data_IF_710955444911
#
_entry.id   IF_710955444911
#
_cell.length_a   1.000
_cell.length_b   1.000
_cell.length_c   1.000
_cell.angle_alpha   90.00
_cell.angle_beta   90.00
_cell.angle_gamma   90.00
#
_symmetry.space_group_name_H-M   'P 1'
#
loop_
_entity.id
_entity.type
_entity.pdbx_description
1 polymer ?
#
# COMPACT_ATOMS: atom_id res chain seq x y z
N UNK A 1 -59.93 35.04 40.26
CA UNK A 1 -60.22 34.31 41.56
C UNK A 1 -60.24 33.20 41.20
N UNK A 2 -60.35 31.96 42.17
CA UNK A 2 -60.30 30.75 42.60
C UNK A 2 -59.61 29.53 41.67
N UNK A 3 -58.56 29.07 41.68
CA UNK A 3 -58.41 27.81 41.83
C UNK A 3 -59.45 26.51 41.05
N UNK A 4 -58.58 25.70 41.04
CA UNK A 4 -59.08 24.18 40.71
C UNK A 4 -57.95 23.13 40.74
N UNK A 5 -58.29 22.58 41.68
CA UNK A 5 -57.02 21.24 42.69
C UNK A 5 -57.21 19.74 41.54
N UNK A 6 -56.67 19.13 41.47
CA UNK A 6 -57.05 17.37 41.67
C UNK A 6 -55.82 16.91 41.49
N UNK A 7 -55.32 16.02 42.92
CA UNK A 7 -55.05 14.62 43.45
C UNK A 7 -54.57 14.23 42.28
N UNK A 8 -52.95 13.91 42.81
CA UNK A 8 -52.77 11.95 42.89
C UNK A 8 -53.12 11.28 42.95
N UNK A 9 -52.85 10.08 42.43
CA UNK A 9 -53.59 8.86 42.65
C UNK A 9 -52.24 8.02 42.30
N UNK A 10 -51.28 7.25 43.07
CA UNK A 10 -50.23 6.31 42.86
C UNK A 10 -51.19 4.68 42.48
N UNK A 11 -50.64 3.99 41.66
CA UNK A 11 -50.66 2.58 41.55
C UNK A 11 -49.63 1.85 40.76
N UNK A 12 -48.95 1.08 41.72
CA UNK A 12 -48.45 0.18 42.01
C UNK A 12 -47.98 -0.76 40.94
N UNK A 13 -46.93 -1.55 41.28
CA UNK A 13 -46.00 -2.13 40.56
C UNK A 13 -46.56 -3.57 40.18
N UNK A 14 -46.51 -4.46 39.39
CA UNK A 14 -47.34 -5.78 39.10
C UNK A 14 -45.97 -6.70 38.86
N UNK A 15 -45.27 -7.27 39.76
CA UNK A 15 -44.25 -8.57 39.26
C UNK A 15 -45.10 -9.15 38.34
N UNK A 16 -44.26 -9.86 37.35
CA UNK A 16 -45.23 -10.81 36.73
C UNK A 16 -43.44 -11.40 36.28
N UNK A 17 -43.44 -12.66 37.05
CA UNK A 17 -42.60 -13.63 37.10
C UNK A 17 -42.26 -14.67 35.90
N UNK A 18 -41.08 -14.65 35.31
CA UNK A 18 -41.22 -15.59 33.92
C UNK A 18 -40.06 -16.25 34.30
N UNK A 19 -40.76 -17.77 34.37
CA UNK A 19 -40.49 -18.84 34.88
C UNK A 19 -39.18 -19.34 33.55
N UNK A 20 -37.73 -18.85 33.80
CA UNK A 20 -36.53 -19.32 33.13
C UNK A 20 -36.49 -20.77 33.03
N UNK A 21 -36.98 -21.22 31.61
CA UNK A 21 -36.92 -22.80 31.50
C UNK A 21 -35.14 -22.24 30.82
N UNK A 22 -33.53 -22.93 31.84
CA UNK A 22 -32.43 -22.61 30.47
C UNK A 22 -33.04 -23.70 29.67
N UNK A 23 -32.87 -23.54 28.05
CA UNK A 23 -32.87 -24.59 27.16
C UNK A 23 -31.58 -24.46 25.89
N UNK A 24 -30.37 -24.96 26.54
CA UNK A 24 -28.62 -24.26 26.61
C UNK A 24 -28.61 -25.08 25.07
N UNK A 25 -29.29 -24.73 24.01
CA UNK A 25 -28.92 -25.42 22.55
C UNK A 25 -27.31 -24.89 22.45
N UNK A 26 -26.49 -26.13 22.48
CA UNK A 26 -25.03 -25.90 22.06
C UNK A 26 -24.87 -25.11 20.58
N UNK A 27 -24.62 -24.22 20.07
CA UNK A 27 -24.15 -23.66 19.52
C UNK A 27 -22.47 -23.96 19.11
N UNK A 28 -22.84 -25.42 18.06
CA UNK A 28 -21.36 -25.59 17.38
C UNK A 28 -21.12 -24.73 16.78
N UNK A 29 -19.90 -23.88 16.90
CA UNK A 29 -18.85 -23.13 16.32
C UNK A 29 -18.10 -24.27 15.14
N UNK A 30 -18.85 -23.90 13.78
CA UNK A 30 -18.56 -24.65 12.46
C UNK A 30 -16.96 -23.72 12.56
N UNK A 31 -16.07 -24.15 12.64
CA UNK A 31 -14.81 -24.07 12.68
C UNK A 31 -14.18 -23.41 10.92
N UNK A 32 -14.62 -22.13 10.45
CA UNK A 32 -14.36 -21.45 9.64
C UNK A 32 -13.04 -21.68 9.10
N UNK A 33 -12.21 -23.23 8.28
CA UNK A 33 -11.23 -23.61 7.89
C UNK A 33 -10.73 -22.21 7.05
N UNK A 34 -9.25 -21.55 8.09
CA UNK A 34 -8.46 -20.51 7.23
C UNK A 34 -8.92 -20.96 5.06
N UNK A 35 -9.04 -19.88 4.67
CA UNK A 35 -8.93 -20.25 2.70
C UNK A 35 -7.86 -20.94 2.76
N UNK A 36 -7.82 -22.05 2.48
CA UNK A 36 -6.52 -22.76 1.54
C UNK A 36 -5.27 -21.56 1.17
N UNK A 37 -3.96 -21.75 2.08
CA UNK A 37 -3.05 -20.60 1.23
C UNK A 37 -2.86 -21.27 -0.36
N UNK A 38 -2.98 -20.33 -1.17
CA UNK A 38 -3.10 -21.10 -2.58
C UNK A 38 -1.04 -21.14 -2.38
N UNK A 39 -0.80 -22.13 -3.21
CA UNK A 39 0.83 -22.19 -3.27
C UNK A 39 1.20 -21.35 -3.83
N UNK A 40 2.17 -20.48 -3.48
CA UNK A 40 3.01 -19.51 -4.32
C UNK A 40 4.14 -20.07 -4.62
N UNK A 41 5.02 -19.58 -5.56
CA UNK A 41 6.09 -20.20 -6.54
C UNK A 41 7.25 -19.20 -6.33
N UNK A 42 7.81 -19.51 -5.39
CA UNK A 42 9.07 -18.48 -4.95
C UNK A 42 9.91 -19.32 -6.34
N UNK A 43 11.18 -18.29 -7.65
CA UNK A 43 12.16 -18.72 -7.98
C UNK A 43 13.34 -17.77 -7.40
N UNK A 44 14.05 -18.60 -7.54
CA UNK A 44 15.56 -17.92 -6.81
C UNK A 44 16.51 -17.97 -8.41
N UNK A 45 16.59 -16.88 -8.84
CA UNK A 45 17.39 -16.75 -10.34
C UNK A 45 18.67 -16.47 -10.10
N UNK A 46 19.68 -17.66 -10.35
CA UNK A 46 20.94 -17.85 -10.61
C UNK A 46 21.53 -19.02 -11.13
N UNK A 47 22.75 -19.47 -11.40
CA UNK A 47 23.60 -20.66 -11.38
C UNK A 47 23.52 -21.68 -10.59
N UNK A 48 22.92 -22.77 -10.91
CA UNK A 48 21.36 -23.51 -12.07
C UNK A 48 19.95 -22.80 -11.38
N UNK A 49 19.17 -22.09 -12.27
CA UNK A 49 18.08 -21.48 -12.03
C UNK A 49 17.50 -22.90 -10.80
N UNK A 50 15.88 -22.33 -9.71
CA UNK A 50 15.87 -22.95 -8.77
C UNK A 50 14.46 -22.81 -8.60
N UNK A 51 13.53 -23.15 -9.48
CA UNK A 51 12.29 -23.21 -9.01
C UNK A 51 11.33 -24.03 -7.50
N UNK A 52 11.08 -22.78 -6.93
CA UNK A 52 10.38 -23.33 -5.36
C UNK A 52 8.52 -23.04 -5.67
N UNK A 53 8.30 -24.76 -5.65
CA UNK A 53 6.71 -25.18 -5.00
C UNK A 53 6.35 -25.02 -3.73
N UNK A 54 5.38 -24.58 -3.35
CA UNK A 54 5.17 -24.82 -1.44
C UNK A 54 4.37 -26.15 -2.15
N UNK A 55 4.81 -27.10 -0.78
CA UNK A 55 3.71 -27.94 -0.60
C UNK A 55 2.74 -28.21 0.44
N UNK A 56 1.46 -28.28 0.08
CA UNK A 56 0.37 -28.25 1.08
C UNK A 56 1.21 -28.81 2.46
N UNK A 57 1.02 -28.39 3.44
CA UNK A 57 1.23 -29.22 4.97
C UNK A 57 3.04 -29.42 5.10
N UNK A 58 3.42 -28.60 5.99
CA UNK A 58 4.46 -29.10 7.07
C UNK A 58 5.91 -29.01 6.41
N UNK A 59 6.24 -29.27 5.54
CA UNK A 59 7.55 -29.31 5.44
C UNK A 59 8.48 -29.02 3.30
N UNK A 60 9.76 -28.41 4.07
CA UNK A 60 10.63 -27.98 3.07
C UNK A 60 10.66 -26.98 2.11
N UNK A 61 11.18 -25.59 1.91
CA UNK A 61 11.22 -24.90 0.50
C UNK A 61 12.70 -25.62 0.09
N UNK A 62 12.92 -25.48 -0.85
CA UNK A 62 14.05 -26.30 -1.43
C UNK A 62 14.68 -25.06 -2.38
N UNK A 63 15.19 -23.84 -2.16
CA UNK A 63 16.14 -22.90 -2.23
C UNK A 63 17.50 -23.39 -1.61
N UNK A 64 18.32 -24.34 -1.45
CA UNK A 64 19.40 -24.94 -0.51
C UNK A 64 19.10 -24.46 0.74
N UNK A 65 18.32 -24.56 1.57
CA UNK A 65 18.30 -24.82 2.80
C UNK A 65 18.68 -26.06 3.28
N UNK A 66 19.88 -25.94 3.47
CA UNK A 66 21.36 -26.87 3.84
C UNK A 66 20.38 -26.99 5.22
N UNK A 67 20.52 -28.15 5.82
CA UNK A 67 19.80 -28.17 6.99
C UNK A 67 19.91 -27.46 8.55
N UNK A 68 20.57 -26.34 8.24
CA UNK A 68 20.88 -25.31 9.30
C UNK A 68 20.75 -24.21 8.62
N UNK A 69 20.28 -23.66 7.59
CA UNK A 69 20.63 -22.20 6.80
C UNK A 69 19.50 -21.92 5.70
N UNK A 70 19.21 -20.24 5.91
CA UNK A 70 17.75 -20.32 5.43
C UNK A 70 18.82 -19.32 4.32
N UNK A 71 17.48 -18.66 3.62
CA UNK A 71 18.16 -18.19 2.47
C UNK A 71 19.38 -17.10 2.45
N UNK A 72 20.17 -17.41 1.46
CA UNK A 72 21.86 -16.92 1.19
C UNK A 72 21.51 -16.26 0.35
N UNK A 73 22.63 -14.63 0.25
CA UNK A 73 22.34 -14.19 -0.87
C UNK A 73 23.92 -13.85 -1.63
N UNK A 74 25.01 -14.59 -1.06
CA UNK A 74 26.28 -15.26 -2.14
C UNK A 74 25.46 -16.36 -3.39
N UNK A 75 24.13 -17.13 -3.13
CA UNK A 75 23.81 -18.46 -4.24
C UNK A 75 22.77 -17.54 -4.68
N UNK A 76 22.47 -16.18 -5.25
CA UNK A 76 20.76 -15.99 -5.60
C UNK A 76 21.39 -14.13 -5.70
N UNK A 77 21.59 -13.98 -7.18
CA UNK A 77 21.81 -12.50 -7.83
C UNK A 77 19.76 -11.96 -7.71
N UNK A 78 18.59 -12.58 -8.34
CA UNK A 78 17.59 -12.29 -7.89
C UNK A 78 16.75 -12.76 -7.34
N UNK A 79 15.01 -12.50 -7.10
CA UNK A 79 14.33 -13.22 -6.77
C UNK A 79 13.30 -12.79 -7.37
N UNK A 80 12.56 -13.85 -7.45
CA UNK A 80 11.32 -14.18 -8.53
C UNK A 80 10.35 -14.59 -7.27
N UNK A 81 8.56 -13.91 -7.33
CA UNK A 81 7.64 -13.93 -7.25
C UNK A 81 6.50 -13.86 -8.31
N UNK A 82 5.71 -14.82 -8.82
CA UNK A 82 4.79 -14.97 -9.88
C UNK A 82 6.21 -14.29 -10.97
N UNK A 83 5.65 -13.21 -11.72
CA UNK A 83 6.13 -12.53 -13.05
C UNK A 83 7.11 -11.18 -12.55
N UNK A 84 6.78 -11.20 -10.88
CA UNK A 84 7.87 -9.60 -10.53
C UNK A 84 8.68 -10.68 -9.98
N UNK A 85 10.21 -10.44 -10.52
CA UNK A 85 11.85 -10.00 -10.57
C UNK A 85 12.12 -8.87 -9.76
N UNK A 86 12.89 -9.40 -8.32
CA UNK A 86 13.59 -8.46 -7.93
C UNK A 86 15.10 -8.51 -8.03
N UNK A 87 16.08 -7.21 -8.13
CA UNK A 87 17.35 -7.32 -7.61
C UNK A 87 17.66 -7.43 -5.99
N UNK A 88 18.54 -8.06 -5.58
CA UNK A 88 18.70 -8.00 -4.24
C UNK A 88 19.05 -6.95 -3.60
N UNK A 89 17.97 -5.99 -2.42
CA UNK A 89 18.60 -4.60 -2.33
C UNK A 89 20.33 -4.71 -1.99
N UNK A 90 20.89 -3.86 -1.30
CA UNK A 90 22.17 -3.70 -0.58
C UNK A 90 21.48 -4.16 0.76
N UNK A 91 22.78 -4.92 1.41
CA UNK A 91 23.02 -5.02 2.64
C UNK A 91 22.24 -3.50 3.75
N UNK A 92 21.29 -4.04 4.82
CA UNK A 92 20.74 -3.84 5.58
C UNK A 92 19.51 -2.83 5.03
N UNK A 93 19.19 -3.26 4.22
CA UNK A 93 17.92 -2.78 3.03
C UNK A 93 16.64 -3.40 3.14
N UNK A 94 15.04 -2.70 3.04
CA UNK A 94 14.24 -3.50 2.73
C UNK A 94 13.64 -3.04 0.98
N UNK A 95 13.75 -3.10 0.38
CA UNK A 95 13.01 -3.11 -0.71
C UNK A 95 10.93 -3.70 -0.93
N UNK A 96 10.56 -2.62 -1.25
CA UNK A 96 9.12 -3.12 -1.41
C UNK A 96 8.89 -2.81 -2.99
N UNK A 97 8.12 -3.59 -3.85
CA UNK A 97 7.18 -3.35 -4.79
C UNK A 97 5.90 -3.48 -4.19
N UNK A 98 5.03 -2.47 -4.51
CA UNK A 98 3.62 -1.95 -4.57
C UNK A 98 2.41 -1.03 -5.79
N UNK A 99 1.68 -1.90 -6.67
CA UNK A 99 1.11 -1.57 -7.84
C UNK A 99 -0.48 -1.21 -6.79
N UNK A 100 -0.75 -0.21 -8.45
CA UNK A 100 -1.91 0.08 -8.75
C UNK A 100 -2.40 -0.98 -10.06
N UNK A 101 -3.40 -1.55 -10.00
CA UNK A 101 -4.03 -2.12 -10.65
C UNK A 101 -5.51 -1.76 -11.14
N UNK A 102 -5.71 -2.19 -12.46
CA UNK A 102 -7.39 -1.80 -13.06
C UNK A 102 -8.30 -2.66 -12.70
N UNK A 103 -9.07 -1.68 -11.97
CA UNK A 103 -11.03 -2.00 -10.79
C UNK A 103 -10.84 -3.76 -12.10
N UNK A 104 -10.96 -5.06 -11.42
CA UNK A 104 -11.68 -5.57 -11.88
C UNK A 104 -10.50 -6.96 -12.41
N UNK A 105 -9.30 -6.30 -12.52
CA UNK A 105 -7.84 -6.97 -13.26
C UNK A 105 -7.41 -7.64 -12.35
N UNK A 106 -6.41 -8.34 -12.96
CA UNK A 106 -5.40 -9.04 -11.87
C UNK A 106 -5.26 -8.66 -10.62
N UNK A 107 -5.19 -8.97 -9.39
CA UNK A 107 -4.62 -8.57 -8.21
C UNK A 107 -2.94 -8.64 -8.32
N UNK A 108 -2.48 -7.97 -7.66
CA UNK A 108 -1.15 -7.82 -7.19
C UNK A 108 -0.39 -7.76 -6.60
N UNK A 109 0.23 -8.70 -5.55
CA UNK A 109 0.59 -8.68 -3.88
C UNK A 109 1.96 -7.58 -3.56
N UNK A 110 1.54 -6.91 -2.73
CA UNK A 110 3.05 -6.10 -2.38
C UNK A 110 3.88 -6.94 -1.65
N UNK A 111 5.12 -7.11 -2.56
CA UNK A 111 6.26 -7.79 -2.12
C UNK A 111 7.27 -7.31 -1.47
N UNK A 112 7.79 -7.37 -0.28
CA UNK A 112 8.85 -6.94 0.55
C UNK A 112 10.04 -8.00 0.18
N UNK A 113 11.37 -7.61 0.02
CA UNK A 113 12.64 -8.26 0.75
C UNK A 113 13.58 -7.74 1.46
N UNK A 114 13.99 -8.33 2.10
CA UNK A 114 15.12 -7.59 3.25
C UNK A 114 16.71 -8.18 3.27
N UNK A 115 18.19 -8.07 2.70
CA UNK A 115 18.65 -8.32 3.29
C UNK A 115 19.72 -8.36 4.52
N UNK A 116 20.69 -8.92 5.41
CA UNK A 116 21.53 -9.01 6.01
C UNK A 116 22.63 -9.46 6.50
N UNK A 117 23.66 -8.94 5.60
CA UNK A 117 24.49 -9.36 5.37
C UNK A 117 24.58 -10.44 4.14
N UNK A 118 24.71 -11.87 3.94
CA UNK A 118 24.62 -13.17 3.49
C UNK A 118 23.05 -13.65 3.56
N UNK A 119 22.16 -13.09 4.41
CA UNK A 119 21.13 -13.94 4.75
C UNK A 119 19.64 -12.62 3.78
N UNK A 120 18.58 -13.41 3.21
CA UNK A 120 17.82 -12.91 2.68
C UNK A 120 15.98 -13.48 3.27
N UNK A 121 15.23 -12.46 3.62
CA UNK A 121 14.13 -12.77 3.54
C UNK A 121 12.77 -11.92 2.88
N UNK A 122 11.71 -12.64 2.26
CA UNK A 122 10.39 -11.98 1.41
C UNK A 122 9.44 -11.81 2.90
N UNK A 123 8.24 -11.21 2.06
CA UNK A 123 7.20 -10.84 2.96
C UNK A 123 6.23 -10.69 1.45
N UNK A 124 5.33 -11.68 1.14
CA UNK A 124 4.71 -11.15 0.44
C UNK A 124 3.08 -11.08 0.82
N UNK A 125 2.17 -9.72 0.27
CA UNK A 125 0.94 -9.19 1.23
C UNK A 125 1.13 -9.03 3.03
N UNK A 126 0.20 -10.21 3.53
CA UNK A 126 0.38 -10.08 4.94
C UNK A 126 0.12 -11.66 5.61
N UNK A 127 1.15 -11.91 4.25
CA UNK A 127 1.37 -13.51 4.75
C UNK A 127 3.04 -13.52 5.74
N UNK A 128 3.00 -14.61 6.69
CA UNK A 128 4.31 -14.88 7.51
C UNK A 128 5.71 -14.61 6.72
N UNK A 129 6.59 -13.93 7.09
CA UNK A 129 7.76 -13.69 6.30
C UNK A 129 8.71 -14.70 6.44
N UNK A 130 8.92 -15.22 5.37
CA UNK A 130 10.15 -16.05 4.91
C UNK A 130 11.38 -15.98 4.58
N UNK A 131 12.48 -16.52 5.47
CA UNK A 131 13.46 -16.09 5.26
C UNK A 131 14.68 -16.45 6.54
N UNK A 132 16.14 -16.59 6.46
CA UNK A 132 16.99 -16.20 7.44
C UNK A 132 16.51 -15.21 8.48
N UNK A 133 17.46 -15.73 9.55
CA UNK A 133 16.55 -15.02 10.90
C UNK A 133 17.07 -13.53 11.31
N UNK A 134 18.07 -13.20 10.56
CA UNK A 134 18.99 -11.89 10.59
C UNK A 134 17.92 -10.85 9.59
N UNK A 135 17.89 -11.29 8.36
CA UNK A 135 16.77 -10.40 7.38
C UNK A 135 15.49 -10.51 8.10
N UNK A 136 14.87 -11.53 8.65
CA UNK A 136 13.52 -11.23 9.07
C UNK A 136 13.67 -10.58 9.56
N UNK A 137 14.64 -10.25 10.88
CA UNK A 137 14.88 -9.31 11.79
C UNK A 137 14.77 -7.87 11.27
N UNK A 138 15.08 -7.73 9.85
CA UNK A 138 15.28 -6.29 9.53
C UNK A 138 14.20 -6.08 8.73
N UNK A 139 13.29 -6.92 7.90
CA UNK A 139 12.05 -6.38 7.60
C UNK A 139 10.90 -6.25 8.78
N UNK A 140 10.90 -7.58 9.92
CA UNK A 140 10.08 -7.23 10.97
C UNK A 140 10.24 -5.56 11.67
N UNK A 141 11.15 -4.90 11.36
CA UNK A 141 11.85 -3.75 12.27
C UNK A 141 10.96 -3.02 12.47
N UNK A 142 9.54 -3.13 13.04
CA UNK A 142 8.60 -2.04 13.41
C UNK A 142 8.74 -0.31 13.24
N UNK A 143 8.61 0.06 11.70
CA UNK A 143 8.29 1.49 11.95
C UNK A 143 6.83 1.84 13.01
N UNK A 144 7.21 2.44 14.30
CA UNK A 144 5.95 2.60 15.42
C UNK A 144 6.60 3.70 15.43
N UNK A 145 5.21 4.42 14.85
CA UNK A 145 4.91 6.22 15.40
C UNK A 145 3.80 6.49 16.38
N UNK A 146 3.71 7.24 17.23
CA UNK A 146 2.63 7.49 18.17
C UNK A 146 2.04 8.24 17.12
N UNK A 147 0.61 7.60 17.07
CA UNK A 147 -0.74 8.48 16.63
C UNK A 147 -0.88 9.69 17.06
N UNK A 148 -0.94 10.43 16.35
CA UNK A 148 -0.84 12.42 16.15
C UNK A 148 -2.66 12.19 17.19
N UNK A 149 -2.86 13.26 17.97
CA UNK A 149 -3.81 13.54 18.51
C UNK A 149 -4.56 14.12 16.79
N UNK A 150 -5.62 13.16 16.73
CA UNK A 150 -6.75 13.75 15.72
C UNK A 150 -6.98 15.08 15.86
N UNK A 151 -6.78 16.41 15.02
CA UNK A 151 -7.57 17.43 15.32
C UNK A 151 -8.76 16.83 14.88
N UNK A 152 -9.89 17.54 16.21
CA UNK A 152 -11.51 17.52 15.76
C UNK A 152 -11.90 17.95 14.49
N UNK A 153 -11.49 17.86 13.66
CA UNK A 153 -12.21 18.04 12.08
C UNK A 153 -13.80 17.30 12.80
N UNK A 154 -14.54 18.17 12.15
CA UNK A 154 -16.20 17.73 12.68
C UNK A 154 -16.07 16.58 11.76
N UNK A 155 -15.36 15.07 11.90
CA UNK A 155 -15.29 14.47 11.38
C UNK A 155 -16.90 13.49 11.12
N UNK A 156 -17.35 13.68 12.11
CA UNK A 156 -18.50 13.29 12.15
C UNK A 156 -19.68 14.04 11.14
N UNK A 157 -19.62 14.75 10.34
CA UNK A 157 -20.20 16.01 10.12
C UNK A 157 -19.90 14.96 8.41
N UNK A 158 -18.33 14.63 8.03
CA UNK A 158 -17.87 14.00 6.69
C UNK A 158 -17.96 12.57 6.95
N UNK A 159 -17.83 11.84 8.13
CA UNK A 159 -18.34 10.65 7.40
C UNK A 159 -19.67 10.02 7.58
N UNK A 160 -20.79 11.06 7.96
CA UNK A 160 -21.82 10.59 7.43
C UNK A 160 -22.32 10.88 6.20
N UNK A 161 -21.67 11.54 5.63
CA UNK A 161 -21.47 11.80 3.90
C UNK A 161 -20.67 10.92 2.71
N UNK A 162 -19.88 10.37 3.35
CA UNK A 162 -18.83 9.41 2.45
C UNK A 162 -17.78 8.45 3.42
N UNK A 163 -17.89 7.11 2.49
CA UNK A 163 -17.09 6.19 2.58
C UNK A 163 -15.93 6.49 3.25
N UNK A 164 -15.46 7.50 1.76
CA UNK A 164 -13.63 7.67 1.77
C UNK A 164 -13.58 8.74 3.07
N UNK A 165 -14.45 9.11 3.69
CA UNK A 165 -13.97 10.11 5.04
C UNK A 165 -14.47 9.42 6.11
N UNK A 166 -14.80 7.95 6.19
CA UNK A 166 -15.49 7.48 7.19
C UNK A 166 -14.57 6.61 7.31
N UNK A 167 -13.69 5.94 6.22
CA UNK A 167 -12.56 4.60 6.62
C UNK A 167 -11.47 5.26 7.44
N UNK A 168 -11.42 5.25 8.86
CA UNK A 168 -10.41 5.70 9.69
C UNK A 168 -9.57 4.46 10.67
N UNK A 169 -10.08 3.08 9.97
CA UNK A 169 -9.54 2.16 10.94
C UNK A 169 -8.59 1.47 10.05
N UNK A 170 -8.07 1.79 9.40
CA UNK A 170 -6.99 1.00 7.96
C UNK A 170 -5.88 1.64 7.89
N UNK A 171 -4.96 1.06 8.71
CA UNK A 171 -3.42 1.44 9.13
C UNK A 171 -3.16 1.00 7.66
N UNK A 172 -3.20 1.94 6.26
CA UNK A 172 -1.69 1.63 5.22
C UNK A 172 -0.63 1.06 5.71
N UNK A 173 -0.41 0.00 5.65
CA UNK A 173 0.78 -0.93 6.29
C UNK A 173 1.55 -0.02 5.72
N UNK A 174 2.73 0.45 6.85
CA UNK A 174 3.84 1.66 6.88
C UNK A 174 5.27 1.13 6.46
N UNK A 175 5.45 0.99 5.56
CA UNK A 175 6.90 0.67 5.09
C UNK A 175 8.00 2.23 5.70
N UNK A 176 7.54 2.76 6.55
CA UNK A 176 9.27 3.79 6.58
C UNK A 176 8.74 5.07 6.11
N UNK A 177 9.60 6.05 6.67
CA UNK A 177 9.51 7.70 5.95
C UNK A 177 10.69 8.21 5.64
N UNK A 178 10.51 9.38 4.88
CA UNK A 178 11.85 10.18 5.09
C UNK A 178 12.21 10.70 6.05
N UNK A 179 13.48 10.64 6.33
CA UNK A 179 14.23 10.87 7.40
C UNK A 179 14.24 12.96 7.64
N UNK A 180 14.46 13.15 6.52
CA UNK A 180 14.18 15.05 6.24
C UNK A 180 12.41 15.39 6.03
N UNK A 181 12.16 14.21 5.82
CA UNK A 181 10.52 14.37 4.83
C UNK A 181 10.46 14.69 3.66
N UNK A 182 11.73 14.93 2.81
CA UNK A 182 11.59 15.32 1.78
C UNK A 182 11.99 13.96 1.16
N UNK A 183 11.21 13.64 -0.24
CA UNK A 183 11.02 13.20 -1.21
C UNK A 183 12.07 13.94 -2.58
N UNK A 184 12.98 14.24 -3.11
CA UNK A 184 13.08 14.83 -3.67
C UNK A 184 13.44 13.83 -5.36
N UNK A 185 12.36 13.99 -6.28
CA UNK A 185 11.85 13.17 -7.59
C UNK A 185 12.26 13.60 -8.56
N UNK A 186 12.75 13.11 -9.70
CA UNK A 186 13.08 13.40 -11.01
C UNK A 186 11.65 12.81 -11.82
N UNK A 187 11.35 13.40 -13.13
CA UNK A 187 10.55 12.88 -14.05
C UNK A 187 11.27 12.55 -15.16
N UNK A 188 11.17 10.90 -15.49
CA UNK A 188 11.20 10.58 -16.95
C UNK A 188 10.70 10.93 -18.49
N UNK A 189 10.57 11.49 -18.76
CA UNK A 189 9.20 11.21 -19.81
C UNK A 189 9.51 10.49 -21.26
N UNK A 190 10.56 10.19 -20.69
CA UNK A 190 10.75 8.89 -22.37
C UNK A 190 9.56 7.75 -22.25
N UNK A 191 8.76 7.47 -23.50
CA UNK A 191 6.98 6.96 -23.59
C UNK A 191 6.49 7.46 -22.84
N UNK A 192 6.18 8.46 -22.56
CA UNK A 192 5.12 9.23 -21.71
C UNK A 192 3.89 9.45 -23.00
N UNK A 193 3.05 9.15 -22.88
CA UNK A 193 1.51 8.63 -24.01
C UNK A 193 1.23 10.19 -24.54
N UNK A 194 1.46 10.83 -23.13
CA UNK A 194 0.48 12.39 -23.27
C UNK A 194 1.40 13.52 -22.63
N UNK A 195 1.25 14.80 -23.53
CA UNK A 195 1.55 16.52 -22.79
C UNK A 195 0.73 16.59 -21.77
N UNK A 196 1.27 17.22 -20.61
CA UNK A 196 1.25 17.67 -19.61
C UNK A 196 1.29 16.52 -18.32
N UNK A 197 1.74 15.28 -18.70
CA UNK A 197 2.11 14.31 -17.34
C UNK A 197 2.89 14.99 -16.69
N UNK A 198 3.87 15.98 -16.58
CA UNK A 198 4.98 16.58 -15.49
C UNK A 198 3.77 16.89 -14.87
N UNK A 199 3.01 18.18 -15.33
CA UNK A 199 1.74 18.95 -14.70
C UNK A 199 1.11 18.11 -13.87
N UNK A 200 0.60 16.84 -14.32
CA UNK A 200 -0.41 15.99 -13.27
C UNK A 200 0.54 15.22 -12.23
N UNK A 201 1.69 14.96 -12.34
CA UNK A 201 2.58 14.49 -11.19
C UNK A 201 2.93 15.44 -10.56
N UNK A 202 3.40 16.40 -10.87
CA UNK A 202 3.47 17.66 -9.77
C UNK A 202 2.15 17.79 -8.83
N UNK A 203 0.98 17.78 -9.66
CA UNK A 203 -0.33 18.29 -9.05
C UNK A 203 0.07 17.09 -7.85
N UNK A 204 -0.16 15.88 -8.14
CA UNK A 204 -0.47 14.59 -7.71
C UNK A 204 1.00 14.38 -6.22
N UNK A 205 2.48 15.06 -6.78
CA UNK A 205 3.03 14.91 -4.98
C UNK A 205 2.62 16.54 -4.50
N UNK A 206 2.03 17.33 -4.97
CA UNK A 206 1.36 18.78 -4.09
C UNK A 206 0.12 18.49 -3.06
N UNK A 207 -0.65 17.58 -3.93
CA UNK A 207 -1.87 16.64 -3.03
C UNK A 207 -1.30 16.22 -2.03
N UNK A 208 -0.34 15.26 -1.83
CA UNK A 208 -0.06 14.41 -0.80
C UNK A 208 1.27 15.50 0.23
N UNK A 209 1.76 16.33 -0.22
CA UNK A 209 2.55 17.31 0.42
C UNK A 209 1.79 18.08 1.58
N UNK A 210 0.49 18.44 0.61
CA UNK A 210 -0.60 19.57 1.34
C UNK A 210 -1.11 18.73 1.84
N UNK A 211 -1.57 17.22 1.85
CA UNK A 211 -2.49 17.03 2.64
C UNK A 211 -3.93 16.87 2.09
N UNK A 212 -4.14 17.20 1.21
CA UNK A 212 -5.61 17.90 0.39
C UNK A 212 -6.01 17.06 -0.29
N UNK A 213 -8.04 17.52 0.27
CA UNK A 213 -9.02 16.65 0.13
C UNK A 213 -9.81 17.36 -0.25
N UNK A 214 -10.34 16.48 -1.16
CA UNK A 214 -11.81 17.82 -2.03
C UNK A 214 -13.09 17.19 -1.19
N UNK A 215 -13.07 16.62 -0.45
CA UNK A 215 -14.15 15.70 0.18
C UNK A 215 -14.57 15.95 2.12
N UNK A 216 -12.77 15.17 2.21
CA UNK A 216 -13.09 15.39 3.99
C UNK A 216 -12.32 16.31 4.56
N UNK A 217 -11.83 17.69 4.08
CA UNK A 217 -11.09 18.83 4.29
C UNK A 217 -9.79 18.37 4.41
N UNK A 218 -8.61 19.64 4.37
CA UNK A 218 -7.48 19.48 4.02
C UNK A 218 -6.60 19.12 5.46
N UNK A 219 -6.01 18.17 5.61
CA UNK A 219 -5.69 17.89 6.70
C UNK A 219 -3.98 18.29 6.23
N UNK A 220 -3.33 19.26 7.07
CA UNK A 220 -1.77 19.22 6.01
C UNK A 220 -0.97 18.61 7.51
N UNK A 221 0.15 18.07 6.39
CA UNK A 221 1.15 17.37 6.94
C UNK A 221 2.69 18.37 6.55
N UNK A 222 4.11 17.38 7.16
CA UNK A 222 5.16 18.35 6.67
C UNK A 222 5.78 17.36 5.45
N UNK A 223 5.58 16.56 4.76
CA UNK A 223 6.29 15.88 3.97
C UNK A 223 6.16 16.79 2.87
N UNK A 224 7.71 16.64 2.33
CA UNK A 224 8.11 17.56 1.07
C UNK A 224 8.14 16.20 -0.22
N UNK A 225 7.61 16.98 -0.93
CA UNK A 225 7.68 16.39 -2.76
C UNK A 225 7.96 17.27 -3.35
N UNK A 226 9.37 17.13 -3.67
CA UNK A 226 10.15 17.61 -5.04
C UNK A 226 10.29 17.71 -5.45
N UNK A 227 9.76 18.11 -6.78
CA UNK A 227 10.25 18.01 -8.05
C UNK A 227 11.42 18.81 -9.09
N UNK A 228 12.16 17.84 -8.82
CA UNK A 228 13.60 18.24 -9.18
C UNK A 228 13.76 18.68 -11.03
N UNK A 229 12.95 18.42 -12.02
CA UNK A 229 13.16 18.48 -13.07
C UNK A 229 13.32 17.36 -13.98
N UNK A 230 13.23 17.48 -14.98
CA UNK A 230 13.45 15.97 -16.19
C UNK A 230 15.03 15.30 -16.02
N UNK A 231 14.66 14.23 -16.52
CA UNK A 231 16.09 13.52 -16.76
C UNK A 231 15.85 12.22 -17.94
N UNK A 232 16.78 12.27 -18.91
CA UNK A 232 16.12 11.33 -19.81
C UNK A 232 17.05 9.63 -20.28
N UNK A 233 17.82 9.73 -18.96
CA UNK A 233 19.19 8.37 -19.31
C UNK A 233 18.89 7.87 -17.50
N UNK A 234 17.99 7.91 -17.07
CA UNK A 234 17.79 7.48 -16.04
C UNK A 234 16.39 6.87 -15.84
N UNK A 235 16.37 5.81 -15.89
CA UNK A 235 14.51 4.62 -16.08
C UNK A 235 14.65 4.51 -14.55
N UNK A 236 13.17 4.29 -14.34
CA UNK A 236 12.93 3.94 -12.57
C UNK A 236 13.24 2.61 -12.67
N UNK A 237 13.61 1.97 -11.43
CA UNK A 237 14.09 1.01 -11.47
C UNK A 237 13.25 0.30 -10.84
N UNK A 238 12.12 -0.04 -11.48
CA UNK A 238 10.65 -0.92 -11.31
C UNK A 238 10.91 -1.75 -13.16
N UNK A 239 11.38 -2.96 -13.03
CA UNK A 239 11.37 -3.84 -13.75
C UNK A 239 9.94 -4.38 -14.55
N UNK A 240 10.27 -4.75 -15.85
CA UNK A 240 8.32 -4.94 -16.29
C UNK A 240 8.03 -6.18 -15.74
N UNK A 241 7.99 -7.22 -14.91
CA UNK A 241 7.14 -7.85 -14.47
C UNK A 241 6.96 -7.46 -13.34
N UNK A 242 7.16 -5.86 -12.62
CA UNK A 242 6.14 -5.17 -12.00
C UNK A 242 7.22 -5.70 -10.21
N UNK A 243 8.45 -6.43 -10.39
CA UNK A 243 9.41 -6.31 -9.42
C UNK A 243 10.41 -5.00 -9.42
N UNK A 244 11.35 -5.26 -7.89
CA UNK A 244 12.13 -4.01 -8.08
C UNK A 244 13.72 -4.29 -8.70
N UNK A 245 13.91 -3.68 -9.51
CA UNK A 245 15.68 -3.46 -9.90
C UNK A 245 16.80 -3.29 -8.80
N UNK A 246 17.86 -2.53 -9.84
CA UNK A 246 18.91 -2.32 -8.79
C UNK A 246 18.79 -1.17 -7.80
N UNK A 247 19.48 -1.05 -6.95
CA UNK A 247 19.46 0.51 -5.80
C UNK A 247 20.20 1.61 -6.53
N UNK A 248 19.58 2.40 -6.97
CA UNK A 248 20.10 3.44 -7.36
C UNK A 248 20.11 4.85 -6.22
N UNK A 249 21.22 5.76 -6.47
CA UNK A 249 20.80 7.14 -5.97
C UNK A 249 19.99 8.35 -6.22
N UNK A 250 19.30 7.54 -7.62
CA UNK A 250 18.05 9.14 -8.04
C UNK A 250 16.97 8.61 -7.46
N UNK A 251 15.61 9.10 -7.26
CA UNK A 251 14.33 9.09 -7.72
C UNK A 251 13.29 9.12 -8.62
N UNK A 252 13.29 8.06 -9.44
CA UNK A 252 12.56 8.50 -10.78
C UNK A 252 11.53 7.60 -10.96
N UNK A 253 10.82 8.97 -11.39
CA UNK A 253 9.21 8.95 -11.85
C UNK A 253 8.88 8.94 -13.54
N UNK A 254 8.52 7.73 -14.09
CA UNK A 254 8.87 7.44 -15.82
C UNK A 254 7.98 6.60 -15.92
N UNK A 255 8.04 6.42 -17.28
CA UNK A 255 7.39 5.27 -17.87
C UNK A 255 7.86 4.22 -18.64
N UNK A 256 6.91 2.92 -18.95
CA UNK A 256 7.47 2.07 -19.34
C UNK A 256 6.93 0.94 -19.56
N UNK A 257 6.70 -0.29 -20.07
CA UNK A 257 5.77 -1.23 -20.33
C UNK A 257 5.89 -2.34 -19.05
N UNK A 258 4.62 -2.71 -18.71
CA UNK A 258 4.41 -3.62 -17.93
C UNK A 258 3.91 -4.49 -18.01
N UNK A 259 4.17 -6.29 -17.88
CA UNK A 259 4.22 -6.99 -18.36
C UNK A 259 2.61 -7.75 -18.03
N UNK A 260 2.18 -7.20 -16.76
CA UNK A 260 0.85 -7.50 -16.23
C UNK A 260 -0.07 -6.93 -16.82
N UNK A 261 -0.93 -7.11 -17.22
CA UNK A 261 -1.90 -6.37 -18.52
C UNK A 261 -3.39 -5.76 -17.58
N UNK A 262 -2.99 -5.64 -16.66
CA UNK A 262 -4.12 -5.09 -14.92
C UNK A 262 -2.84 -4.03 -14.61
N UNK A 263 -1.90 -4.50 -14.41
CA UNK A 263 -1.36 -2.91 -13.94
C UNK A 263 -1.62 -1.40 -14.54
N UNK A 264 -1.39 -0.92 -14.05
CA UNK A 264 -1.19 0.51 -14.41
C UNK A 264 -0.27 1.64 -13.70
N UNK A 265 0.60 1.19 -12.74
CA UNK A 265 1.93 1.78 -12.25
C UNK A 265 2.27 0.85 -10.94
N UNK A 266 3.26 0.99 -10.83
CA UNK A 266 4.42 0.25 -9.50
C UNK A 266 5.29 1.08 -9.14
N UNK A 267 5.29 1.39 -7.39
CA UNK A 267 6.08 1.89 -6.90
C UNK A 267 7.06 1.08 -6.31
N UNK A 268 8.60 1.35 -6.66
CA UNK A 268 9.27 0.39 -5.41
C UNK A 268 10.34 1.88 -4.42
N UNK A 269 9.88 0.85 -3.55
CA UNK A 269 10.35 1.80 -2.25
C UNK A 269 11.36 1.01 -1.26
N UNK A 270 12.72 1.36 -1.20
CA UNK A 270 13.75 1.38 -0.55
C UNK A 270 13.93 1.52 0.96
N UNK A 271 13.93 1.15 1.96
CA UNK A 271 14.48 1.48 3.32
C UNK A 271 15.68 0.74 3.97
N UNK A 272 15.94 1.82 4.85
CA UNK A 272 17.61 1.60 5.38
C UNK A 272 16.66 1.69 7.02
N UNK A 273 16.63 0.69 7.78
CA UNK A 273 15.99 0.92 9.19
C UNK A 273 14.69 1.14 9.28
N UNK A 274 13.59 2.01 9.43
CA UNK A 274 12.84 2.70 9.35
C UNK A 274 12.45 3.85 8.33
N UNK A 275 13.60 4.67 7.73
CA UNK A 275 13.71 5.46 6.61
C UNK A 275 13.59 4.72 5.65
N UNK A 276 12.82 5.31 4.95
CA UNK A 276 12.86 5.43 3.38
C UNK A 276 13.84 6.25 2.87
N UNK A 277 14.98 5.51 2.03
CA UNK A 277 15.94 5.95 1.52
C UNK A 277 16.11 6.59 0.11
N UNK A 278 14.91 5.81 -1.32
CA UNK A 278 14.74 5.46 -2.21
C UNK A 278 13.69 5.32 -2.91
N UNK A 279 12.50 6.04 -3.78
CA UNK A 279 11.78 5.89 -4.61
C UNK A 279 11.26 5.86 -5.69
N UNK A 280 11.44 4.99 -6.83
CA UNK A 280 11.12 5.11 -8.05
C UNK A 280 9.63 4.54 -8.18
N UNK A 281 9.02 5.55 -9.37
CA UNK A 281 7.99 4.46 -9.70
C UNK A 281 7.88 4.82 -11.37
N UNK A 282 7.11 4.01 -11.83
CA UNK A 282 6.76 3.12 -13.33
C UNK A 282 4.99 3.14 -13.45
N UNK A 283 5.07 4.33 -14.48
CA UNK A 283 3.57 3.85 -15.25
C UNK A 283 3.65 2.58 -16.51
N UNK A 284 2.49 2.29 -16.97
CA UNK A 284 2.64 1.35 -17.74
C UNK A 284 2.62 1.72 -19.16
N UNK A 285 2.94 1.43 -20.22
CA UNK A 285 2.97 2.16 -21.37
C UNK A 285 1.98 0.75 -22.16
N UNK A 286 2.30 -0.19 -22.32
CA UNK A 286 2.10 -1.53 -22.79
C UNK A 286 0.45 -1.28 -23.27
N UNK A 287 -0.44 -1.27 -22.98
CA UNK A 287 -1.79 -0.78 -23.76
C UNK A 287 -2.66 -0.22 -23.18
N UNK A 288 -2.44 1.31 -22.41
CA UNK A 288 -2.98 2.17 -21.75
C UNK A 288 -3.74 3.58 -22.27
N UNK A 289 -4.43 3.91 -22.09
CA UNK A 289 -5.03 5.49 -22.85
C UNK A 289 -4.86 6.23 -21.54
N UNK A 290 -4.69 7.08 -21.29
CA UNK A 290 -3.66 7.99 -19.96
C UNK A 290 -4.92 9.55 -20.62
N UNK A 291 -4.89 9.76 -18.98
CA UNK A 291 -5.69 11.33 -19.21
C UNK A 291 -5.26 12.18 -18.21
N UNK A 292 -4.29 13.22 -18.61
CA UNK A 292 -4.03 13.99 -17.66
C UNK A 292 -4.63 15.25 -17.95
N UNK A 293 -5.83 15.35 -18.48
CA UNK A 293 -7.16 16.78 -18.14
C UNK A 293 -7.88 16.48 -17.35
N UNK A 294 -8.65 17.95 -16.83
CA UNK A 294 -9.15 17.89 -15.66
C UNK A 294 -11.11 17.09 -15.51
N UNK A 295 -11.29 16.96 -17.09
CA UNK A 295 -12.22 15.61 -16.96
C UNK A 295 -11.86 14.74 -17.98
N UNK A 296 -12.30 13.58 -17.48
CA UNK A 296 -12.26 12.07 -18.40
C UNK A 296 -13.27 11.93 -19.09
N UNK A 297 -13.08 10.69 -19.66
CA UNK A 297 -14.20 9.79 -20.63
C UNK A 297 -13.59 8.56 -21.52
N UNK A 298 -14.46 7.89 -21.36
CA UNK A 298 -13.93 7.12 -22.11
C UNK A 298 -13.23 5.56 -21.40
N UNK A 299 -11.81 5.20 -22.20
CA UNK A 299 -11.38 4.10 -20.76
C UNK A 299 -10.23 4.69 -20.41
N UNK A 300 -9.95 5.68 -20.34
CA UNK A 300 -8.18 6.07 -19.91
C UNK A 300 -8.57 6.51 -18.57
N UNK A 301 -7.12 6.22 -17.84
CA UNK A 301 -6.89 6.26 -16.38
C UNK A 301 -6.12 7.67 -16.21
N UNK A 302 -6.68 8.34 -15.22
CA UNK A 302 -6.40 9.50 -14.62
C UNK A 302 -4.86 9.28 -14.03
N UNK A 303 -3.68 10.60 -15.04
CA UNK A 303 -2.44 10.10 -14.30
C UNK A 303 -2.21 10.71 -13.08
N UNK A 304 -3.23 12.06 -12.77
CA UNK A 304 -2.76 12.77 -11.39
C UNK A 304 -3.31 12.01 -10.11
N UNK A 305 -4.73 10.98 -10.34
CA UNK A 305 -5.25 10.05 -10.01
C UNK A 305 -4.19 8.70 -9.35
N UNK A 306 -4.01 8.63 -9.91
CA UNK A 306 -2.50 7.16 -10.19
C UNK A 306 -1.43 7.71 -9.43
N UNK A 307 -1.08 8.91 -10.04
CA UNK A 307 0.06 9.94 -9.75
C UNK A 307 0.01 9.87 -7.77
N UNK A 308 -1.21 9.88 -7.40
CA UNK A 308 -1.54 10.61 -6.49
C UNK A 308 -1.22 8.88 -5.10
N UNK A 309 -1.79 8.01 -6.12
CA UNK A 309 -1.49 6.96 -5.24
C UNK A 309 0.06 6.64 -5.07
N UNK A 310 0.91 6.13 -6.20
CA UNK A 310 2.27 5.94 -6.24
C UNK A 310 3.43 6.52 -5.12
N UNK A 311 2.79 8.22 -5.05
CA UNK A 311 3.25 8.49 -4.29
C UNK A 311 2.83 8.52 -2.82
N UNK A 312 2.04 8.31 -2.81
CA UNK A 312 1.46 7.57 -1.14
C UNK A 312 2.48 6.43 -0.74
N UNK A 313 2.68 5.22 -2.07
CA UNK A 313 3.70 4.51 -1.41
C UNK A 313 4.82 5.21 -1.37
N UNK A 314 5.91 5.78 -2.33
CA UNK A 314 6.57 6.33 -2.14
C UNK A 314 7.00 7.34 -0.75
N UNK A 315 5.55 7.66 -0.15
CA UNK A 315 5.83 8.11 1.16
C UNK A 315 5.42 6.95 2.57
N UNK A 316 5.75 6.01 2.04
CA UNK A 316 5.26 4.94 3.14
C UNK A 316 3.90 4.69 3.51
N UNK A 317 3.50 4.95 2.99
CA UNK A 317 1.72 4.66 2.42
C UNK A 317 1.54 3.11 2.29
N UNK A 318 1.24 1.82 2.32
CA UNK A 318 0.98 0.66 1.63
C UNK A 318 -0.92 1.34 1.98
N UNK A 319 -0.90 -0.06 0.65
CA UNK A 319 -2.50 -0.37 0.40
C UNK A 319 -4.09 -0.19 1.89
N UNK A 320 -4.81 0.31 1.26
CA UNK A 320 -5.87 0.05 2.34
C UNK A 320 -7.06 -0.89 1.07
N UNK A 321 -8.46 -1.47 2.29
CA UNK A 321 -9.02 -1.67 1.39
C UNK A 321 -9.88 -1.08 0.38
N UNK A 322 -10.72 -1.65 -1.17
CA UNK A 322 -10.66 -1.69 -2.01
C UNK A 322 -12.10 -0.47 -1.87
N UNK A 323 -12.90 -1.25 -0.92
CA UNK A 323 -14.02 -0.60 -0.64
C UNK A 323 -14.09 0.77 0.27
N UNK A 324 -12.78 0.90 0.72
CA UNK A 324 -12.30 2.42 1.62
C UNK A 324 -12.59 3.81 0.92
N UNK A 325 -12.65 3.37 -0.51
CA UNK A 325 -12.63 4.79 -1.91
C UNK A 325 -11.13 5.85 -1.77
N UNK A 326 -10.70 5.00 -0.28
CA UNK A 326 -9.45 6.13 -0.42
C UNK A 326 -8.63 6.57 -1.69
N UNK A 327 -7.27 7.00 -1.90
CA UNK A 327 -6.55 7.21 -2.72
C UNK A 327 -5.45 5.73 -3.06
N UNK A 328 -5.43 5.18 -1.71
CA UNK A 328 -4.40 4.18 -1.14
C UNK A 328 -5.01 2.78 -1.21
N UNK A 329 -6.35 2.82 -2.12
CA UNK A 329 -7.07 1.63 -2.69
C UNK A 329 -5.87 1.03 -3.45
N UNK A 330 -5.81 -0.47 -3.76
CA UNK A 330 -4.84 -1.51 -4.54
C UNK A 330 -5.80 -1.59 -6.35
N UNK A 331 -6.89 -0.87 -6.49
CA UNK A 331 -7.46 -0.80 -7.74
C UNK A 331 -8.65 0.48 -8.33
N UNK A 332 -7.77 0.87 -9.76
CA UNK A 332 -8.52 2.18 -10.11
C UNK A 332 -9.50 2.01 -11.43
N UNK A 333 -10.24 2.64 -11.39
CA UNK A 333 -11.23 2.37 -12.76
C UNK A 333 -10.79 3.78 -13.53
N UNK A 334 -11.12 3.36 -14.89
CA UNK A 334 -11.05 4.36 -15.93
C UNK A 334 -12.16 5.66 -15.51
N UNK A 335 -11.42 6.79 -15.56
CA UNK A 335 -11.92 8.31 -15.32
C UNK A 335 -12.21 8.01 -13.58
N UNK A 336 -11.44 7.42 -13.01
CA UNK A 336 -11.63 7.85 -11.37
C UNK A 336 -10.94 9.00 -10.73
N UNK A 337 -11.71 10.16 -11.10
CA UNK A 337 -10.86 11.84 -10.79
C UNK A 337 -10.75 11.82 -9.42
N UNK A 338 -11.41 11.16 -8.72
CA UNK A 338 -11.58 11.16 -7.21
C UNK A 338 -10.06 10.83 -5.86
N UNK A 339 -9.42 9.70 -6.84
CA UNK A 339 -8.14 9.56 -6.34
C UNK A 339 -6.66 10.59 -6.85
N UNK A 340 -7.43 12.03 -7.10
CA UNK A 340 -6.67 12.92 -7.08
C UNK A 340 -6.28 13.64 -5.51
N UNK A 341 -7.28 13.29 -4.91
CA UNK A 341 -7.34 14.03 -3.24
C UNK A 341 -7.47 13.23 -2.45
N UNK A 342 -6.95 13.10 -1.29
CA UNK A 342 -6.22 12.29 -0.01
C UNK A 342 -8.31 12.10 0.65
N UNK A 343 -7.79 10.67 0.95
CA UNK A 343 -8.87 10.01 1.55
C UNK A 343 -8.74 10.38 3.28
N UNK A 344 -9.37 10.33 4.31
CA UNK A 344 -9.40 10.74 5.88
C UNK A 344 -8.51 9.65 6.39
N UNK A 345 -8.42 8.68 5.91
CA UNK A 345 -6.82 7.85 6.86
C UNK A 345 -5.71 8.13 5.58
N UNK A 346 -5.84 8.24 4.35
CA UNK A 346 -4.67 8.50 3.84
C UNK A 346 -4.19 10.24 4.59
N UNK A 347 -4.74 10.88 4.73
CA UNK A 347 -4.25 12.02 5.67
C UNK A 347 -3.99 11.49 6.78
N UNK A 348 -4.39 11.51 7.28
CA UNK A 348 -4.00 11.06 9.10
C UNK A 348 -2.87 10.02 9.03
N UNK A 349 -2.64 9.09 8.24
CA UNK A 349 -1.48 8.37 7.78
C UNK A 349 0.09 9.09 7.55
N UNK A 350 -0.36 10.22 6.57
CA UNK A 350 0.80 11.27 6.22
C UNK A 350 1.02 12.17 7.70
N UNK A 351 0.31 12.44 8.27
CA UNK A 351 0.30 13.43 9.29
C UNK A 351 0.92 12.25 10.53
N UNK A 352 0.66 11.22 10.55
CA UNK A 352 0.98 10.20 11.69
C UNK A 352 3.00 10.24 11.36
N UNK A 353 2.94 10.30 10.43
CA UNK A 353 4.43 10.12 9.52
C UNK A 353 5.02 11.42 9.80
N UNK A 354 4.39 12.29 8.83
CA UNK A 354 5.46 13.82 9.00
C UNK A 354 5.10 14.78 10.02
N UNK A 355 3.87 14.61 10.66
CA UNK A 355 4.12 15.48 11.86
C UNK A 355 3.14 16.74 11.99
#
# INVERSE_FOLDING_TARGET
MRSATRLGLGVAAAFFGFIGINLALPLSASAIEPPATTPFILTCVGEPERTLTSASSSDEWTCALSSNGGLRGSDIDRLAFDDQIFELPPDGMVVTSSAIVEAGGEHVEEVSIARAGDEVAIRVGEEPVLGAPAAVAILNANVSHAAPTSPQVDLQAYADHSVKCASVGQVTAYDGRWEGREYAWKHNPTGEPNAGTTTALVSASDSIAGGESAMCGDWPNRAELTYTGRVYWDDPQVLAGGGCGTFSNTNTVGWGALDNSSTLAVACTWRQSSFIVKSDIKFDTSNRSWNTSNSCSGNSFDVSGIATHEFGHAMGLGHVFQESQQVMKPASSPCELDQRALGYGDQRNLVIAYG
#
